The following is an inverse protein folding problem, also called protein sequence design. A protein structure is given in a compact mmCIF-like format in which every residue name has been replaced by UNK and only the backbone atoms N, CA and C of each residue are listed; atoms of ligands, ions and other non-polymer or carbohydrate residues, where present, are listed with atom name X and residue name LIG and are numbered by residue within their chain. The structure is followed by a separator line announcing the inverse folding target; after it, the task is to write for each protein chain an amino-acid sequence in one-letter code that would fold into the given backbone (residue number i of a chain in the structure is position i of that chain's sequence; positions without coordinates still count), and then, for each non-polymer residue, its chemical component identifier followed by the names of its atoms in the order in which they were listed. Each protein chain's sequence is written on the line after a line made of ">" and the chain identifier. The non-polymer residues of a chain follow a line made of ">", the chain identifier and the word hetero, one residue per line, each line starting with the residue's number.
data_IF_476091316493
#
_entry.id   IF_476091316493
#
_cell.length_a   1.000
_cell.length_b   1.000
_cell.length_c   1.000
_cell.angle_alpha   90.00
_cell.angle_beta   90.00
_cell.angle_gamma   90.00
#
_symmetry.space_group_name_H-M   'P 1'
#
loop_
_entity.id
_entity.type
_entity.pdbx_description
1 polymer ?
#
# COMPACT_ATOMS: atom_id res chain seq x y z
N UNK A 1 -5.18 -26.05 -3.05
CA UNK A 1 -4.05 -24.80 -2.53
C UNK A 1 -4.05 -23.79 -3.10
N UNK A 2 -5.07 -22.97 -3.37
CA UNK A 2 -4.68 -21.98 -4.14
C UNK A 2 -4.12 -20.44 -4.07
N UNK A 3 -3.23 -20.36 -4.35
CA UNK A 3 -2.54 -19.18 -4.87
C UNK A 3 -2.94 -18.24 -5.32
N UNK A 4 -3.91 -17.36 -5.28
CA UNK A 4 -4.30 -15.90 -4.70
C UNK A 4 -3.00 -14.85 -5.53
N UNK A 5 -4.70 -13.92 -6.34
CA UNK A 5 -4.24 -12.40 -7.11
C UNK A 5 -3.10 -12.18 -7.81
N UNK A 6 -4.32 -13.14 -9.15
CA UNK A 6 -3.76 -12.45 -10.54
C UNK A 6 -4.82 -11.02 -10.85
N UNK A 7 -4.54 -9.92 -10.51
CA UNK A 7 -5.10 -8.44 -10.54
C UNK A 7 -5.58 -8.69 -11.91
N UNK A 8 -6.61 -8.41 -12.68
CA UNK A 8 -6.42 -8.10 -13.72
C UNK A 8 -6.82 -6.81 -14.15
N UNK A 9 -5.64 -6.21 -14.03
CA UNK A 9 -5.51 -4.60 -14.78
C UNK A 9 -4.54 -4.45 -16.05
N UNK A 10 -4.89 -5.42 -16.67
CA UNK A 10 -4.07 -5.39 -17.91
C UNK A 10 -4.24 -4.27 -18.86
N UNK A 11 -3.41 -3.57 -18.79
CA UNK A 11 -3.46 -2.38 -19.78
C UNK A 11 -2.98 -2.92 -20.84
N UNK A 12 -3.20 -3.88 -22.09
CA UNK A 12 -2.56 -4.14 -22.72
C UNK A 12 -2.97 -3.43 -23.88
N UNK A 13 -2.41 -2.00 -23.72
CA UNK A 13 -2.34 -1.31 -25.03
C UNK A 13 -1.49 -1.83 -25.99
N UNK A 14 -2.09 -2.41 -27.16
CA UNK A 14 -1.60 -3.18 -28.39
C UNK A 14 -0.86 -2.34 -29.27
N UNK A 15 0.12 -1.55 -28.80
CA UNK A 15 1.44 -1.25 -29.73
C UNK A 15 1.88 -1.82 -30.76
N UNK A 16 1.75 -1.85 -31.69
CA UNK A 16 1.94 -2.24 -33.35
C UNK A 16 3.84 -1.97 -33.42
N UNK A 17 4.63 -1.89 -31.77
CA UNK A 17 5.59 -1.73 -32.29
C UNK A 17 6.51 -0.84 -33.26
N UNK A 18 5.79 0.21 -33.45
CA UNK A 18 6.38 1.24 -34.35
C UNK A 18 5.88 2.90 -33.93
N UNK A 19 5.31 2.97 -32.88
CA UNK A 19 4.79 3.95 -32.18
C UNK A 19 5.50 4.66 -30.74
N UNK A 20 5.77 3.97 -30.27
CA UNK A 20 6.82 4.02 -29.12
C UNK A 20 8.35 3.75 -29.26
N UNK A 21 9.15 5.54 -29.07
CA UNK A 21 10.10 5.53 -29.10
C UNK A 21 10.97 5.00 -27.99
N UNK A 22 12.32 4.84 -27.83
CA UNK A 22 12.96 4.44 -26.36
C UNK A 22 11.85 5.66 -25.30
N UNK A 23 12.10 6.70 -25.57
CA UNK A 23 12.04 7.77 -25.17
C UNK A 23 10.74 7.46 -23.85
N UNK A 24 9.60 6.90 -24.88
CA UNK A 24 7.91 7.24 -24.24
C UNK A 24 7.99 6.08 -22.84
N UNK A 25 8.57 5.03 -23.08
CA UNK A 25 8.74 3.82 -22.55
C UNK A 25 9.57 4.02 -21.75
N UNK A 26 10.56 4.77 -21.28
CA UNK A 26 11.71 5.57 -20.20
C UNK A 26 10.41 6.35 -19.54
N UNK A 27 10.12 7.49 -20.26
CA UNK A 27 8.86 8.38 -19.12
C UNK A 27 8.25 7.61 -18.63
N UNK A 28 7.48 6.62 -19.21
CA UNK A 28 6.26 5.93 -18.19
C UNK A 28 6.81 4.92 -17.60
N UNK A 29 7.99 4.71 -17.69
CA UNK A 29 8.91 3.53 -16.69
C UNK A 29 9.24 4.59 -15.59
N UNK A 30 9.85 5.76 -15.89
CA UNK A 30 9.80 7.10 -14.31
C UNK A 30 8.43 7.16 -13.49
N UNK A 31 7.45 7.78 -14.62
CA UNK A 31 6.07 7.66 -13.70
C UNK A 31 5.69 6.90 -13.43
N UNK A 32 5.88 5.93 -13.77
CA UNK A 32 5.45 4.07 -12.48
C UNK A 32 6.12 4.10 -11.38
N UNK A 33 7.21 4.09 -11.49
CA UNK A 33 8.26 4.60 -10.51
C UNK A 33 8.35 5.74 -9.31
N UNK A 34 7.41 6.51 -10.12
CA UNK A 34 7.27 7.57 -8.83
C UNK A 34 6.25 7.24 -8.34
N UNK A 35 4.94 6.88 -8.87
CA UNK A 35 3.68 6.36 -8.55
C UNK A 35 3.59 5.40 -7.17
N UNK A 36 4.69 4.32 -7.98
CA UNK A 36 4.85 3.05 -6.87
C UNK A 36 5.57 3.66 -5.51
N UNK A 37 6.95 4.66 -5.76
CA UNK A 37 7.48 4.98 -4.44
C UNK A 37 6.39 5.58 -3.37
N UNK A 38 5.22 6.69 -4.41
CA UNK A 38 4.48 7.42 -3.21
C UNK A 38 3.50 6.76 -2.68
N UNK A 39 3.10 5.36 -3.16
CA UNK A 39 2.20 4.14 -2.68
C UNK A 39 2.93 3.61 -1.19
N UNK A 40 3.84 3.32 -1.53
CA UNK A 40 5.07 2.55 -0.55
C UNK A 40 4.59 3.65 0.87
N UNK A 41 5.33 4.56 0.50
CA UNK A 41 5.64 5.98 1.17
C UNK A 41 4.08 6.12 1.91
N UNK A 42 2.87 6.39 1.18
CA UNK A 42 1.52 6.52 2.14
C UNK A 42 1.49 5.30 2.85
N UNK A 43 1.81 3.94 2.31
CA UNK A 43 1.06 3.03 3.33
C UNK A 43 1.88 2.46 4.35
N UNK A 44 3.49 3.06 4.15
CA UNK A 44 4.09 3.10 5.62
C UNK A 44 3.75 3.84 6.27
N UNK A 45 3.38 5.63 6.14
CA UNK A 45 2.82 6.39 7.25
C UNK A 45 1.66 5.97 7.60
N UNK A 46 0.48 5.66 6.71
CA UNK A 46 -0.76 5.01 7.42
C UNK A 46 -0.59 3.69 8.43
N UNK A 47 0.16 2.71 8.45
CA UNK A 47 0.78 1.96 9.03
C UNK A 47 0.98 1.94 10.44
N UNK A 48 2.03 3.39 10.31
CA UNK A 48 2.87 3.58 11.48
C UNK A 48 1.97 4.66 12.97
N UNK A 49 0.93 5.20 11.62
CA UNK A 49 -0.43 5.86 12.59
C UNK A 49 -1.40 4.69 12.99
N UNK A 50 -1.76 3.94 12.33
CA UNK A 50 -2.75 2.70 12.98
C UNK A 50 -2.20 2.10 14.21
N UNK A 51 -0.70 1.71 13.68
CA UNK A 51 0.08 0.92 15.16
C UNK A 51 -0.31 1.86 16.34
N UNK A 52 0.58 3.48 16.45
CA UNK A 52 0.37 3.88 17.12
C UNK A 52 -0.59 4.09 18.12
N UNK A 53 -2.43 4.49 17.02
CA UNK A 53 -3.56 4.67 17.90
C UNK A 53 -4.19 3.64 18.22
N UNK A 54 -3.76 2.10 17.70
CA UNK A 54 -3.96 0.86 18.65
C UNK A 54 -3.39 0.53 19.94
N UNK A 55 -1.86 1.07 20.23
CA UNK A 55 -2.09 1.16 21.06
C UNK A 55 -2.45 2.39 21.94
N UNK A 56 -2.81 3.18 21.40
CA UNK A 56 -3.26 4.69 22.61
C UNK A 56 -4.62 3.89 22.93
N UNK A 57 -5.27 3.45 21.61
CA UNK A 57 -7.17 2.93 22.33
C UNK A 57 -6.76 1.83 23.32
N UNK A 58 -6.14 0.76 22.97
CA UNK A 58 -5.68 -0.22 24.15
C UNK A 58 -5.26 0.37 25.42
N UNK A 59 -4.50 0.97 25.57
CA UNK A 59 -4.18 1.76 26.92
C UNK A 59 -5.38 2.66 27.83
N UNK A 60 -5.90 3.11 26.67
CA UNK A 60 -7.40 4.02 27.01
C UNK A 60 -8.11 2.93 27.54
N UNK A 61 -8.93 1.75 26.89
CA UNK A 61 -9.27 0.52 27.28
C UNK A 61 -8.82 -0.19 28.61
N UNK A 62 -7.33 -0.38 28.79
CA UNK A 62 -6.93 -1.00 29.72
C UNK A 62 -7.18 0.20 30.99
N UNK A 63 -7.12 1.02 31.31
CA UNK A 63 -7.19 1.93 32.12
C UNK A 63 -8.43 2.43 32.57
N UNK A 64 -9.67 2.87 31.45
CA UNK A 64 -10.63 3.19 31.90
C UNK A 64 -11.77 2.25 31.90
N UNK A 65 -11.71 1.25 31.32
CA UNK A 65 -12.20 -0.37 31.73
C UNK A 65 -12.19 -1.12 32.14
N UNK A 66 -10.84 -1.50 32.02
CA UNK A 66 -10.13 -2.78 32.61
C UNK A 66 -9.77 -2.68 34.43
N UNK A 67 -9.76 -1.48 34.61
CA UNK A 67 -9.03 -1.20 35.78
C UNK A 67 -7.29 -1.52 36.07
N UNK A 68 -6.83 -1.79 34.78
CA UNK A 68 -5.68 -2.46 34.94
C UNK A 68 -5.36 -3.80 34.85
N UNK A 69 -6.60 -4.77 34.81
CA UNK A 69 -6.77 -6.20 34.68
C UNK A 69 -5.98 -6.53 33.40
N UNK A 70 -5.85 -7.46 33.12
CA UNK A 70 -5.84 -8.52 31.37
C UNK A 70 -7.41 -8.55 31.30
N UNK A 71 -7.91 -8.57 30.22
CA UNK A 71 -9.20 -8.75 29.84
C UNK A 71 -8.81 -10.72 29.78
N UNK A 72 -9.82 -11.20 30.51
CA UNK A 72 -10.00 -13.11 30.22
C UNK A 72 -10.94 -13.34 28.97
#
# INVERSE_FOLDING_TARGET
>A
MSAVYRGAGGWKGTCDGRCCGPHDELLLSDVSGLIESAHVRAAAAVNSELVLLYWSIGKRVREELLGGQRAE
#
